data_IF_818887923289
#
_entry.id   IF_818887923289
#
_cell.length_a   1.000
_cell.length_b   1.000
_cell.length_c   1.000
_cell.angle_alpha   90.00
_cell.angle_beta   90.00
_cell.angle_gamma   90.00
#
_symmetry.space_group_name_H-M   'P 1'
#
loop_
_entity.id
_entity.type
_entity.pdbx_description
1 polymer ?
#
# COMPACT_ATOMS: atom_id res chain seq x y z
N UNK A 1 -6.79 -8.29 21.39
CA UNK A 1 -6.62 -7.98 20.08
C UNK A 1 -4.58 -8.98 19.58
N UNK A 2 -4.63 -9.05 18.37
CA UNK A 2 -3.52 -10.00 18.51
C UNK A 2 -3.30 -9.64 16.97
N UNK A 3 -3.95 -8.60 16.26
CA UNK A 3 -3.77 -8.07 14.07
C UNK A 3 -1.89 -7.68 14.77
N UNK A 4 -1.40 -7.35 13.49
CA UNK A 4 -0.12 -6.63 13.22
C UNK A 4 -0.48 -4.95 13.28
N UNK A 5 0.71 -4.00 14.09
CA UNK A 5 0.76 -3.04 14.41
C UNK A 5 1.22 -1.58 13.03
N UNK A 6 1.10 -2.63 11.97
CA UNK A 6 1.74 -2.14 10.83
C UNK A 6 1.42 -3.04 9.16
N UNK A 7 1.05 -1.64 8.28
CA UNK A 7 0.95 -2.82 7.11
C UNK A 7 1.22 -1.86 6.12
N UNK A 8 1.91 -2.41 5.07
CA UNK A 8 2.22 -1.57 3.38
C UNK A 8 1.32 -1.70 2.56
N UNK A 9 0.72 -1.58 1.66
CA UNK A 9 0.25 -1.50 0.27
C UNK A 9 1.30 -0.27 -0.44
N UNK A 10 0.42 -0.69 -1.63
CA UNK A 10 0.65 -0.11 -3.24
C UNK A 10 -0.53 0.65 -3.83
N UNK A 11 -0.39 1.69 -4.46
CA UNK A 11 -1.02 2.28 -4.89
C UNK A 11 -1.82 1.31 -6.59
N UNK A 12 -2.93 0.90 -6.33
CA UNK A 12 -3.34 -0.19 -8.08
C UNK A 12 -2.79 -1.72 -8.02
N UNK A 13 -2.21 -1.79 -6.47
CA UNK A 13 -2.41 -3.11 -5.97
C UNK A 13 -3.23 -3.83 -5.25
N UNK A 14 -3.78 -5.60 -5.09
CA UNK A 14 -4.42 -5.59 -4.41
C UNK A 14 -3.99 -5.28 -3.37
N UNK A 15 -4.80 -5.51 -2.07
CA UNK A 15 -3.98 -5.03 -1.19
C UNK A 15 -5.35 -6.29 -0.09
N UNK A 16 -4.53 -7.11 1.42
CA UNK A 16 -5.03 -8.15 2.32
C UNK A 16 -4.43 -7.94 3.39
N UNK A 17 -5.65 -7.98 4.38
CA UNK A 17 -5.17 -7.60 5.80
C UNK A 17 -5.93 -8.48 6.48
N UNK A 18 -5.77 -9.43 7.40
CA UNK A 18 -6.78 -10.30 8.59
C UNK A 18 -6.76 -9.42 9.92
N UNK A 19 -7.94 -9.01 10.30
CA UNK A 19 -8.05 -8.89 11.58
C UNK A 19 -8.25 -9.80 12.25
N UNK A 20 -7.10 -9.93 13.88
CA UNK A 20 -7.11 -11.25 14.55
C UNK A 20 -7.13 -10.92 15.94
N UNK A 21 -8.06 -11.60 16.21
CA UNK A 21 -7.98 -11.30 18.03
C UNK A 21 -8.40 -12.80 18.93
N UNK A 22 -7.83 -12.89 19.84
CA UNK A 22 -8.14 -14.01 20.95
C UNK A 22 -9.76 -14.12 21.12
N UNK A 23 -10.41 -14.91 22.05
CA UNK A 23 -11.59 -15.38 22.36
C UNK A 23 -12.67 -15.62 21.47
N UNK A 24 -12.35 -15.48 20.48
CA UNK A 24 -13.35 -15.96 18.85
C UNK A 24 -14.30 -15.18 19.00
N UNK A 25 -13.89 -13.58 18.33
CA UNK A 25 -14.23 -12.58 17.61
C UNK A 25 -15.46 -13.26 16.99
N UNK A 26 -16.63 -12.37 17.06
CA UNK A 26 -17.83 -12.91 16.17
C UNK A 26 -18.47 -11.33 15.04
N UNK A 27 -17.66 -10.47 15.11
CA UNK A 27 -17.84 -9.38 14.26
C UNK A 27 -16.68 -8.79 14.33
N UNK A 28 -16.91 -7.71 13.40
CA UNK A 28 -14.63 -6.92 13.06
C UNK A 28 -15.40 -6.13 12.28
N UNK A 29 -14.94 -4.47 12.72
CA UNK A 29 -14.69 -3.29 11.72
C UNK A 29 -13.54 -2.45 11.59
N UNK A 30 -13.52 -1.71 10.54
CA UNK A 30 -11.96 -0.97 10.20
C UNK A 30 -12.83 0.06 9.90
N UNK A 31 -11.75 1.46 11.02
CA UNK A 31 -12.56 2.74 10.45
C UNK A 31 -11.14 3.51 9.93
N UNK A 32 -11.25 4.51 8.88
CA UNK A 32 -10.25 5.45 8.50
C UNK A 32 -9.48 4.44 7.36
N UNK A 33 -10.12 3.55 7.01
CA UNK A 33 -9.11 2.87 5.75
C UNK A 33 -9.25 4.16 4.50
N UNK A 34 -8.07 3.47 3.80
CA UNK A 34 -7.92 4.01 2.53
C UNK A 34 -8.41 4.00 1.69
N UNK A 35 -9.07 4.97 0.80
CA UNK A 35 -10.03 4.49 -0.75
C UNK A 35 -9.61 3.75 -1.55
N UNK A 36 -10.45 2.68 -1.93
CA UNK A 36 -10.28 1.48 -2.45
C UNK A 36 -10.45 0.05 -1.75
N UNK A 37 -10.40 0.63 -0.34
CA UNK A 37 -9.66 -0.25 0.57
C UNK A 37 -11.51 -0.40 1.62
N UNK A 38 -11.36 -2.52 1.91
CA UNK A 38 -12.94 -2.27 2.71
C UNK A 38 -12.73 -3.64 3.38
N UNK A 39 -13.63 -3.57 4.82
CA UNK A 39 -13.61 -4.80 5.90
C UNK A 39 -14.94 -5.12 4.95
N UNK A 40 -14.93 -6.67 5.30
CA UNK A 40 -15.69 -7.63 5.79
C UNK A 40 -16.41 -7.66 7.43
N UNK A 41 -17.27 -7.23 7.32
CA UNK A 41 -17.34 -7.34 9.54
C UNK A 41 -17.51 -8.65 9.68
N UNK A 42 -17.75 -9.73 9.52
CA UNK A 42 -17.96 -10.87 9.27
C UNK A 42 -16.92 -11.82 9.58
N UNK A 43 -15.85 -11.61 8.46
CA UNK A 43 -14.67 -12.25 8.35
C UNK A 43 -13.42 -11.64 8.87
N UNK A 44 -13.24 -10.78 9.07
CA UNK A 44 -12.46 -9.34 9.66
C UNK A 44 -11.59 -9.64 8.15
N UNK A 45 -11.49 -9.77 7.22
CA UNK A 45 -10.74 -9.47 5.92
C UNK A 45 -10.93 -7.74 5.60
N UNK A 46 -9.69 -7.06 5.58
CA UNK A 46 -9.74 -5.95 4.57
C UNK A 46 -8.99 -6.45 3.68
N UNK A 47 -9.45 -5.53 2.32
CA UNK A 47 -9.00 -5.90 1.14
C UNK A 47 -9.80 -4.89 0.15
N UNK A 48 -9.31 -4.96 -1.18
CA UNK A 48 -9.39 -3.98 -2.26
C UNK A 48 -8.31 -3.45 -2.95
N UNK A 49 -8.06 -2.53 -3.74
CA UNK A 49 -7.50 -1.80 -4.46
C UNK A 49 -6.83 -0.36 -4.19
N UNK A 50 -6.05 0.25 -3.27
CA UNK A 50 -5.77 1.43 -2.67
C UNK A 50 -5.87 2.28 -3.83
N UNK A 51 -6.27 3.54 -3.64
CA UNK A 51 -6.46 4.29 -4.84
C UNK A 51 -5.19 5.33 -5.11
N UNK A 52 -5.11 5.69 -3.66
CA UNK A 52 -4.03 7.00 -3.41
C UNK A 52 -2.95 6.86 -1.94
N UNK A 53 -1.54 7.19 -2.25
CA UNK A 53 -1.10 7.16 -1.69
C UNK A 53 -1.11 7.69 -0.16
N UNK A 54 -1.18 7.23 0.77
CA UNK A 54 -1.64 8.14 2.32
C UNK A 54 -0.98 7.16 3.26
N UNK A 55 -0.87 7.38 4.35
CA UNK A 55 -0.32 6.78 5.86
C UNK A 55 -1.94 7.06 6.81
N UNK A 56 -2.11 6.14 6.65
CA UNK A 56 -3.75 5.99 8.09
C UNK A 56 -3.19 5.04 8.59
N UNK A 57 -3.96 5.63 9.78
CA UNK A 57 -4.18 5.39 11.09
C UNK A 57 -5.93 4.85 11.23
N UNK A 58 -5.39 3.55 10.64
CA UNK A 58 -7.05 2.51 10.98
C UNK A 58 -7.39 2.21 12.18
N UNK A 59 -8.49 2.47 12.63
CA UNK A 59 -9.10 1.80 13.79
C UNK A 59 -9.51 0.49 13.71
N UNK A 60 -9.19 -0.72 14.33
CA UNK A 60 -9.80 -1.64 14.49
C UNK A 60 -10.92 -2.21 15.40
N UNK A 61 -11.47 -2.95 15.15
CA UNK A 61 -12.23 -3.32 16.59
C UNK A 61 -12.85 -5.24 15.94
N UNK A 62 -12.63 -6.26 16.83
CA UNK A 62 -13.40 -6.65 17.04
C UNK A 62 -14.18 -7.73 18.20
N UNK A 63 -15.50 -7.94 17.80
CA UNK A 63 -16.07 -8.07 19.10
C UNK A 63 -16.98 -10.02 19.42
N UNK A 64 -16.74 -10.11 20.46
CA UNK A 64 -17.77 -11.36 20.83
C UNK A 64 -18.73 -10.97 22.29
N UNK A 65 -19.20 -12.00 22.86
CA UNK A 65 -20.23 -11.33 23.57
C UNK A 65 -19.52 -10.93 25.03
N UNK A 66 -18.56 -11.45 24.67
CA UNK A 66 -17.78 -10.67 26.60
C UNK A 66 -16.78 -9.23 26.17
N UNK A 67 -17.08 -8.89 25.27
CA UNK A 67 -16.49 -7.52 25.05
C UNK A 67 -15.86 -7.11 23.46
N UNK A 68 -15.32 -5.88 23.44
CA UNK A 68 -14.75 -5.66 22.23
C UNK A 68 -13.54 -4.86 22.38
N UNK A 69 -12.29 -5.87 21.63
CA UNK A 69 -11.07 -5.52 21.60
C UNK A 69 -10.21 -4.29 20.59
N UNK A 70 -9.66 -3.34 20.77
CA UNK A 70 -9.63 -2.30 19.55
C UNK A 70 -8.12 -2.38 19.31
N UNK A 71 -7.51 -1.94 18.52
CA UNK A 71 -6.19 -1.62 17.94
C UNK A 71 -6.41 -0.85 17.14
N UNK A 72 -5.34 0.36 17.16
CA UNK A 72 -4.66 1.06 15.60
C UNK A 72 -3.91 0.05 14.87
N UNK A 73 -4.52 0.42 14.07
CA UNK A 73 -3.39 -0.19 12.14
C UNK A 73 -2.77 1.26 11.20
N UNK A 74 -1.29 1.55 11.84
CA UNK A 74 -0.59 2.20 11.03
C UNK A 74 -0.85 1.64 9.62
N UNK A 75 -1.64 1.47 8.71
CA UNK A 75 -1.33 1.30 7.28
C UNK A 75 -1.02 2.52 5.81
N UNK A 76 0.51 2.09 5.61
CA UNK A 76 1.17 2.91 4.37
C UNK A 76 1.11 2.15 2.89
N UNK A 77 0.00 3.12 2.56
CA UNK A 77 -0.03 2.76 1.36
C UNK A 77 1.15 3.72 0.06
N UNK A 78 1.94 3.27 -0.46
CA UNK A 78 3.01 4.01 -1.47
C UNK A 78 2.63 4.51 -2.62
N UNK A 79 3.58 5.16 -3.43
CA UNK A 79 3.25 5.05 -5.00
C UNK A 79 4.35 4.45 -5.56
N UNK A 80 3.41 3.47 -6.56
CA UNK A 80 5.00 2.85 -7.33
C UNK A 80 5.88 3.78 -7.41
N UNK A 81 5.83 5.04 -8.33
CA UNK A 81 6.94 5.71 -8.32
C UNK A 81 7.50 6.37 -7.36
N UNK A 82 7.01 6.28 -5.95
CA UNK A 82 8.16 6.51 -4.69
C UNK A 82 8.95 5.63 -4.62
N UNK A 83 10.15 5.63 -4.95
CA UNK A 83 11.26 4.36 -4.58
C UNK A 83 11.99 4.26 -3.76
N UNK A 84 11.97 5.49 -2.85
CA UNK A 84 12.45 5.63 -1.59
C UNK A 84 11.32 5.12 -0.69
N UNK A 85 10.27 5.69 -0.62
CA UNK A 85 9.22 5.37 0.41
C UNK A 85 9.23 6.59 1.26
N UNK A 86 9.51 8.10 0.91
CA UNK A 86 9.38 8.77 1.49
C UNK A 86 7.89 9.81 1.52
N UNK A 87 7.17 9.11 1.02
CA UNK A 87 5.99 9.73 0.64
C UNK A 87 5.49 10.71 -0.51
N UNK A 88 6.60 10.93 -1.44
CA UNK A 88 6.70 12.15 -2.35
C UNK A 88 7.65 11.11 -3.66
N UNK A 89 6.88 10.89 -4.46
CA UNK A 89 7.17 11.00 -5.78
C UNK A 89 8.14 12.47 -6.44
N UNK A 90 9.40 12.26 -6.49
CA UNK A 90 10.54 13.41 -6.82
C UNK A 90 11.91 13.17 -7.70
N UNK A 91 12.40 13.53 -7.66
CA UNK A 91 13.87 13.66 -8.43
C UNK A 91 14.63 12.69 -8.38
N UNK A 92 14.76 12.12 -6.97
CA UNK A 92 15.50 11.43 -6.17
C UNK A 92 15.05 9.76 -6.19
N UNK A 93 13.47 9.78 -6.74
CA UNK A 93 12.70 8.73 -6.88
C UNK A 93 13.30 8.56 -8.82
N UNK A 94 13.41 9.23 -9.20
CA UNK A 94 13.97 9.80 -10.92
C UNK A 94 15.44 8.73 -10.80
N UNK A 95 16.25 9.42 -10.26
CA UNK A 95 17.47 8.94 -9.80
C UNK A 95 17.73 7.66 -9.39
N UNK A 96 17.11 7.24 -8.78
CA UNK A 96 17.10 5.54 -8.30
C UNK A 96 16.62 4.97 -9.33
N UNK A 97 16.14 5.53 -10.43
CA UNK A 97 14.92 4.27 -11.36
C UNK A 97 16.28 4.73 -12.55
N UNK A 98 16.76 5.69 -12.63
CA UNK A 98 17.93 5.50 -13.74
C UNK A 98 19.04 4.72 -13.01
N UNK A 99 19.17 4.51 -12.06
CA UNK A 99 20.67 3.39 -11.91
C UNK A 99 19.74 2.04 -11.82
N UNK A 100 18.72 2.26 -11.36
CA UNK A 100 18.16 0.29 -12.05
C UNK A 100 18.25 0.12 -13.30
N UNK A 101 17.99 0.88 -14.45
CA UNK A 101 17.60 1.17 -15.78
C UNK A 101 19.36 1.19 -16.27
N UNK A 102 20.62 2.03 -15.49
CA UNK A 102 22.00 1.61 -16.34
C UNK A 102 22.18 0.60 -15.54
N UNK A 103 21.65 -0.84 -14.99
CA UNK A 103 21.84 -1.83 -14.26
C UNK A 103 23.51 -1.67 -12.96
N UNK A 104 23.18 -0.78 -12.64
CA UNK A 104 23.52 0.17 -10.64
C UNK A 104 23.22 -0.68 -9.89
N UNK A 105 22.27 -0.95 -10.06
CA UNK A 105 21.17 -1.26 -8.81
C UNK A 105 20.53 -2.76 -9.39
N UNK A 106 19.79 -3.53 -9.04
CA UNK A 106 18.78 -4.38 -9.25
C UNK A 106 17.61 -3.72 -9.88
N UNK A 107 17.11 -3.96 -10.65
CA UNK A 107 15.74 -3.93 -11.38
C UNK A 107 14.66 -4.00 -10.40
N UNK A 108 13.89 -3.59 -9.63
CA UNK A 108 12.70 -3.68 -8.76
C UNK A 108 11.68 -2.59 -9.05
N UNK A 109 12.02 -1.52 -10.27
CA UNK A 109 10.77 -0.84 -10.62
C UNK A 109 10.40 -0.68 -12.05
N UNK A 110 10.23 -2.07 -12.27
CA UNK A 110 9.23 -2.10 -13.84
C UNK A 110 7.99 -1.82 -13.40
N UNK A 111 8.03 -0.26 -13.97
CA UNK A 111 6.41 0.01 -14.30
C UNK A 111 5.59 -0.17 -14.94
N UNK A 112 6.01 -0.32 -16.37
CA UNK A 112 5.26 -0.59 -17.34
C UNK A 112 4.93 -2.22 -17.47
N UNK A 113 5.90 -3.38 -16.56
CA UNK A 113 5.68 -4.71 -16.44
C UNK A 113 6.05 -5.45 -17.58
N UNK A 114 7.09 -4.87 -18.67
CA UNK A 114 7.42 -5.56 -19.37
C UNK A 114 8.83 -6.71 -19.07
N UNK A 115 9.07 -6.47 -18.30
CA UNK A 115 10.83 -7.14 -17.27
C UNK A 115 11.77 -6.26 -17.24
N UNK A 116 11.63 -5.64 -17.43
CA UNK A 116 13.03 -4.74 -17.69
C UNK A 116 12.93 -2.67 -17.33
N UNK A 117 13.75 -2.90 -16.43
CA UNK A 117 13.81 -0.87 -15.63
C UNK A 117 14.54 -0.69 -16.64
N UNK A 118 13.45 0.17 -17.85
CA UNK A 118 14.31 0.94 -19.12
C UNK A 118 14.11 2.43 -18.87
N UNK A 119 14.08 3.18 -20.08
CA UNK A 119 13.72 4.45 -20.12
C UNK A 119 12.01 4.67 -20.20
N UNK A 120 11.56 3.72 -20.50
CA UNK A 120 10.00 3.65 -20.56
C UNK A 120 9.64 4.08 -18.69
N UNK A 121 9.95 3.18 -18.17
CA UNK A 121 9.89 3.22 -16.38
C UNK A 121 10.36 4.48 -16.38
N UNK A 122 11.47 4.98 -16.51
CA UNK A 122 12.03 6.77 -16.23
C UNK A 122 11.02 7.37 -16.71
N UNK A 123 10.61 7.27 -17.60
CA UNK A 123 9.27 8.37 -18.21
C UNK A 123 8.09 8.45 -17.24
N UNK A 124 7.82 7.48 -17.02
CA UNK A 124 6.45 7.22 -16.08
C UNK A 124 7.04 7.58 -14.72
N UNK A 125 7.95 7.40 -14.18
CA UNK A 125 8.64 8.12 -12.52
C UNK A 125 8.95 9.44 -12.87
N UNK A 126 9.53 10.31 -14.36
CA UNK A 126 9.43 11.34 -14.18
C UNK A 126 8.57 11.95 -14.06
N UNK A 127 7.19 11.67 -15.40
CA UNK A 127 5.61 12.22 -15.28
C UNK A 127 5.28 12.33 -14.02
N UNK A 128 5.25 11.08 -12.78
CA UNK A 128 4.61 11.39 -11.68
C UNK A 128 5.70 12.13 -10.72
N UNK A 129 6.82 12.75 -10.44
CA UNK A 129 7.79 13.60 -10.28
C UNK A 129 6.92 15.12 -10.82
N UNK A 130 6.41 14.95 -11.66
CA UNK A 130 5.79 16.28 -12.41
C UNK A 130 4.84 16.06 -12.05
N UNK A 131 3.80 15.43 -11.23
CA UNK A 131 2.52 16.14 -10.36
C UNK A 131 1.57 14.80 -11.51
N UNK A 132 1.64 13.95 -12.50
CA UNK A 132 0.75 13.04 -13.56
C UNK A 132 0.89 12.33 -12.35
N UNK A 133 -0.36 11.47 -12.55
CA UNK A 133 -0.30 9.51 -11.80
C UNK A 133 0.55 9.01 -12.22
N UNK A 134 1.01 8.36 -11.43
CA UNK A 134 1.75 7.27 -11.49
C UNK A 134 1.80 5.94 -12.24
N UNK A 135 1.53 5.84 -13.66
CA UNK A 135 1.06 4.66 -14.24
C UNK A 135 2.09 3.30 -14.08
N UNK A 136 1.17 2.31 -13.78
CA UNK A 136 1.20 0.91 -13.41
C UNK A 136 1.51 0.01 -14.35
N UNK A 137 1.65 -0.69 -14.89
CA UNK A 137 1.13 -2.36 -15.82
C UNK A 137 1.63 -1.77 -16.99
N UNK A 138 0.90 -3.15 -17.94
CA UNK A 138 1.49 -2.89 -19.68
C UNK A 138 0.86 -1.93 -20.46
#
# INVERSE_FOLDING_TARGET
MTSAGTATGQVGTAFSYQITASNSPTSFNATGLPAGLSVSTTTGLISGTPTAAATSNVALSASNAGGTGTRTLALTVYSACDLNQDGASNVVDVQLQVNQALGVTACTSDLNSDGACNVIDIQRDVNASLGLLCVVGP
#
